data_IF_342223247739
#
_entry.id   IF_342223247739
#
_cell.length_a   1.000
_cell.length_b   1.000
_cell.length_c   1.000
_cell.angle_alpha   90.00
_cell.angle_beta   90.00
_cell.angle_gamma   90.00
#
_symmetry.space_group_name_H-M   'P 1'
#
loop_
_entity.id
_entity.type
_entity.pdbx_description
1 polymer ?
#
# COMPACT_ATOMS: atom_id res chain seq x y z
N UNK A 1 -5.66 -17.76 8.77
CA UNK A 1 -5.17 -16.36 9.57
C UNK A 1 -5.88 -16.34 10.61
N UNK A 2 -5.59 -15.65 11.56
CA UNK A 2 -6.21 -15.17 12.98
C UNK A 2 -6.24 -14.16 12.82
N UNK A 3 -7.19 -13.52 13.62
CA UNK A 3 -7.77 -11.86 13.25
C UNK A 3 -6.94 -11.10 13.67
N UNK A 4 -6.04 -11.28 15.03
CA UNK A 4 -4.77 -10.16 14.56
C UNK A 4 -3.71 -10.07 13.77
N UNK A 5 -3.47 -11.22 12.62
CA UNK A 5 -2.74 -11.16 11.60
C UNK A 5 -3.43 -10.40 10.60
N UNK A 6 -5.09 -10.77 10.49
CA UNK A 6 -5.73 -9.76 9.40
C UNK A 6 -5.50 -8.74 10.11
N UNK A 7 -5.25 -8.00 11.02
CA UNK A 7 -5.69 -6.66 11.90
C UNK A 7 -4.07 -5.95 11.26
N UNK A 8 -2.91 -6.52 11.74
CA UNK A 8 -1.72 -6.25 11.01
C UNK A 8 -1.71 -6.39 9.52
N UNK A 9 -2.25 -7.14 8.82
CA UNK A 9 -2.04 -7.00 7.22
C UNK A 9 -2.78 -5.83 7.05
N UNK A 10 -3.57 -5.34 7.68
CA UNK A 10 -4.32 -4.35 7.26
C UNK A 10 -3.94 -2.71 7.93
N UNK A 11 -3.16 -2.80 8.99
CA UNK A 11 -2.12 -1.40 9.55
C UNK A 11 -0.72 -1.29 8.28
N UNK A 12 -0.51 -2.78 8.22
CA UNK A 12 0.62 -2.68 6.98
C UNK A 12 0.26 -2.35 5.85
N UNK A 13 -0.73 -2.64 5.32
CA UNK A 13 -1.54 -2.06 4.01
C UNK A 13 -1.78 -0.13 4.13
N UNK A 14 -1.97 -0.18 5.05
CA UNK A 14 -2.29 1.10 5.03
C UNK A 14 -1.65 1.99 5.23
N UNK A 15 -0.23 1.73 6.37
CA UNK A 15 1.08 2.26 5.74
C UNK A 15 1.69 2.47 4.51
N UNK A 16 1.83 1.18 3.76
CA UNK A 16 2.18 1.03 2.34
C UNK A 16 1.52 2.31 1.32
N UNK A 17 0.51 2.18 1.62
CA UNK A 17 -0.27 3.18 0.95
C UNK A 17 -0.18 4.50 1.06
N UNK A 18 0.47 4.79 2.27
CA UNK A 18 0.80 6.11 2.25
C UNK A 18 2.33 6.49 2.07
N UNK A 19 3.05 5.42 2.27
CA UNK A 19 4.08 5.42 1.84
C UNK A 19 4.45 5.74 0.06
N UNK A 20 3.48 4.73 -0.22
CA UNK A 20 3.18 4.95 -2.26
C UNK A 20 3.04 6.41 -2.24
N UNK A 21 2.17 7.16 -1.34
CA UNK A 21 1.46 8.63 -2.24
C UNK A 21 2.43 9.45 -1.76
N UNK A 22 3.31 9.32 -0.64
CA UNK A 22 4.21 10.34 -0.49
C UNK A 22 5.44 10.41 -1.50
N UNK A 23 5.84 9.02 -1.91
CA UNK A 23 6.67 8.81 -2.92
C UNK A 23 6.48 9.42 -4.23
N UNK A 24 5.11 8.89 -4.89
CA UNK A 24 4.51 9.44 -5.74
C UNK A 24 4.59 10.82 -5.66
N UNK A 25 3.94 11.57 -4.70
CA UNK A 25 3.79 13.48 -4.86
C UNK A 25 5.52 13.79 -5.16
N UNK A 26 6.30 13.12 -4.56
CA UNK A 26 7.60 13.41 -4.58
C UNK A 26 8.05 13.36 -5.89
N UNK A 27 7.86 12.32 -6.41
CA UNK A 27 8.41 12.12 -8.07
C UNK A 27 7.84 12.86 -9.15
N UNK A 28 6.50 13.42 -8.75
CA UNK A 28 5.48 13.88 -9.27
C UNK A 28 6.30 15.54 -9.68
N UNK A 29 7.08 16.28 -8.13
CA UNK A 29 7.28 17.24 -8.51
C UNK A 29 8.81 18.09 -8.74
N UNK A 30 9.23 16.38 -9.66
CA UNK A 30 11.04 16.39 -10.01
C UNK A 30 10.45 16.12 -11.57
N UNK A 31 11.50 16.85 -12.44
CA UNK A 31 11.37 16.75 -13.66
C UNK A 31 12.38 15.13 -13.94
N UNK A 32 13.20 15.02 -13.22
CA UNK A 32 13.70 13.95 -13.71
C UNK A 32 13.98 12.39 -12.47
N UNK A 33 13.27 11.62 -12.44
CA UNK A 33 13.27 10.97 -11.08
C UNK A 33 14.28 9.83 -10.95
N UNK A 34 14.70 9.81 -9.60
CA UNK A 34 15.94 9.58 -9.89
C UNK A 34 15.57 7.76 -9.48
N UNK A 35 16.67 6.99 -9.79
CA UNK A 35 16.72 5.71 -9.95
C UNK A 35 16.24 5.11 -9.10
N UNK A 36 17.28 5.76 -7.68
CA UNK A 36 16.41 4.89 -6.15
C UNK A 36 14.79 5.13 -6.12
N UNK A 37 14.76 6.11 -6.43
CA UNK A 37 13.36 6.52 -5.97
C UNK A 37 12.34 5.49 -6.58
N UNK A 38 12.77 5.50 -8.00
CA UNK A 38 11.60 4.76 -8.60
C UNK A 38 11.96 3.30 -8.53
N UNK A 39 12.53 2.81 -7.84
CA UNK A 39 12.99 1.42 -7.65
C UNK A 39 11.70 1.60 -5.96
N UNK A 40 12.37 2.19 -5.42
CA UNK A 40 11.56 1.94 -3.90
C UNK A 40 10.03 2.13 -3.95
N UNK A 41 9.73 2.88 -5.42
CA UNK A 41 8.02 3.08 -5.67
C UNK A 41 8.20 1.70 -5.80
N UNK A 42 8.62 0.67 -6.87
CA UNK A 42 8.39 -0.60 -7.09
C UNK A 42 8.57 -1.62 -6.11
N UNK A 43 9.40 -1.09 -5.46
CA UNK A 43 9.14 -2.35 -4.25
C UNK A 43 8.11 -1.88 -3.26
N UNK A 44 7.23 -0.88 -3.01
CA UNK A 44 6.34 -0.77 -2.15
C UNK A 44 5.06 -1.43 -2.58
N UNK A 45 5.25 -1.28 -4.37
CA UNK A 45 3.90 -1.66 -4.95
C UNK A 45 3.94 -2.38 -5.05
N UNK A 46 4.96 -3.91 -5.42
CA UNK A 46 5.26 -5.15 -5.01
C UNK A 46 4.52 -5.48 -3.61
N UNK A 47 4.61 -4.82 -2.55
CA UNK A 47 4.65 -5.25 -1.03
C UNK A 47 2.94 -5.12 -0.78
N UNK A 48 2.55 -3.95 -1.77
CA UNK A 48 0.84 -3.62 -1.74
C UNK A 48 0.36 -4.91 -2.20
N UNK A 49 0.85 -5.51 -3.01
CA UNK A 49 0.26 -6.69 -3.79
C UNK A 49 0.04 -7.82 -3.36
N UNK A 50 1.32 -8.27 -2.49
CA UNK A 50 1.65 -9.15 -1.77
C UNK A 50 0.17 -9.03 -0.66
N UNK A 51 0.67 -8.48 0.26
CA UNK A 51 -0.70 -7.81 1.13
C UNK A 51 -1.75 -7.86 0.60
N UNK A 52 -2.58 -7.23 -0.49
CA UNK A 52 -3.31 -7.43 -0.60
C UNK A 52 -4.16 -8.62 -1.05
N UNK A 53 -3.34 -9.65 -2.00
CA UNK A 53 -3.35 -11.00 -2.15
C UNK A 53 -3.12 -11.77 -1.21
N UNK A 54 -2.67 -11.65 -0.10
CA UNK A 54 -2.83 -12.06 1.31
C UNK A 54 -3.87 -11.91 2.09
N UNK A 55 -4.96 -10.77 1.95
CA UNK A 55 -5.78 -11.11 2.64
C UNK A 55 -7.05 -11.30 1.78
N UNK A 56 -7.14 -11.18 0.38
CA UNK A 56 -8.20 -11.42 -0.93
C UNK A 56 -7.93 -13.42 0.14
N UNK A 57 -6.85 -14.20 0.07
CA UNK A 57 -6.29 -15.31 0.14
C UNK A 57 -7.43 -15.99 1.54
N UNK A 58 -7.59 -14.87 2.10
CA UNK A 58 -7.79 -15.19 3.89
C UNK A 58 -9.22 -14.25 3.78
N UNK A 59 -9.51 -14.36 3.00
CA UNK A 59 -11.33 -13.90 2.54
C UNK A 59 -11.77 -12.62 2.89
N UNK A 60 -10.94 -11.22 3.39
CA UNK A 60 -10.66 -10.10 3.89
C UNK A 60 -9.80 -9.23 3.34
N UNK A 61 -10.84 -8.96 2.08
CA UNK A 61 -9.96 -7.67 0.98
C UNK A 61 -10.13 -6.49 1.79
N UNK A 62 -8.80 -5.66 1.68
CA UNK A 62 -8.99 -4.43 2.31
C UNK A 62 -9.29 -3.61 1.76
N UNK A 63 -9.92 -2.85 2.31
CA UNK A 63 -10.93 -1.37 2.00
C UNK A 63 -10.25 -0.36 2.59
N UNK A 64 -10.21 0.64 2.33
CA UNK A 64 -9.60 2.01 1.98
C UNK A 64 -10.88 2.60 2.87
N UNK A 65 -10.59 3.30 3.81
CA UNK A 65 -10.99 4.36 4.92
C UNK A 65 -11.50 5.62 4.23
N UNK A 66 -11.03 5.96 3.09
CA UNK A 66 -11.49 6.70 2.32
C UNK A 66 -12.97 6.25 1.51
N UNK A 67 -13.21 4.93 0.96
CA UNK A 67 -14.29 4.76 0.21
C UNK A 67 -15.17 4.35 1.39
N UNK A 68 -15.14 4.17 2.67
CA UNK A 68 -15.79 4.18 3.51
C UNK A 68 -16.68 5.23 4.33
N UNK A 69 -15.76 6.44 3.91
CA UNK A 69 -16.27 7.67 4.28
C UNK A 69 -17.24 8.22 3.05
N UNK A 70 -16.97 7.63 1.84
CA UNK A 70 -18.23 8.15 0.43
C UNK A 70 -19.46 7.47 0.40
N UNK A 71 -19.71 6.63 1.50
CA UNK A 71 -20.61 5.96 1.34
C UNK A 71 -21.53 6.46 2.59
#
# INVERSE_FOLDING_TARGET
MNPHEIADLNLARAALARQCNAITKRLGAIDLAPVSMAEDLTRVLLAIEAVDRALVVAGHPYLSPDLHAET
#
